data_IF_715413631463
#
_entry.id   IF_715413631463
#
_cell.length_a   1.000
_cell.length_b   1.000
_cell.length_c   1.000
_cell.angle_alpha   90.00
_cell.angle_beta   90.00
_cell.angle_gamma   90.00
#
_symmetry.space_group_name_H-M   'P 1'
#
loop_
_entity.id
_entity.type
_entity.pdbx_description
1 polymer ?
#
# COMPACT_ATOMS: atom_id res chain seq x y z
N UNK A 1 -38.70 -50.49 -10.27
CA UNK A 1 -39.23 -49.92 -8.89
C UNK A 1 -37.86 -49.91 -7.39
N UNK A 2 -37.28 -49.27 -7.52
CA UNK A 2 -36.96 -47.75 -7.53
C UNK A 2 -36.99 -47.43 -5.89
N UNK A 3 -35.93 -46.83 -5.52
CA UNK A 3 -35.38 -45.60 -5.53
C UNK A 3 -34.26 -45.63 -5.49
N UNK A 4 -33.51 -44.45 -6.72
CA UNK A 4 -32.63 -44.23 -6.90
C UNK A 4 -32.39 -43.24 -5.76
N UNK A 5 -31.14 -43.10 -5.20
CA UNK A 5 -30.85 -41.87 -4.07
C UNK A 5 -30.31 -40.35 -4.97
N UNK A 6 -31.15 -39.38 -4.75
CA UNK A 6 -30.92 -38.28 -5.33
C UNK A 6 -29.77 -37.21 -4.90
N UNK A 7 -28.82 -37.54 -4.95
CA UNK A 7 -27.80 -36.71 -4.74
C UNK A 7 -28.44 -35.32 -4.95
N UNK A 8 -28.53 -34.68 -3.45
CA UNK A 8 -29.08 -33.18 -3.69
C UNK A 8 -27.91 -32.13 -4.31
N UNK A 9 -28.37 -30.80 -5.12
CA UNK A 9 -27.04 -30.34 -5.81
C UNK A 9 -26.21 -29.80 -4.50
N UNK A 10 -25.11 -29.26 -4.60
CA UNK A 10 -23.66 -29.12 -4.65
C UNK A 10 -23.89 -27.08 -4.23
N UNK A 11 -25.14 -26.36 -4.78
CA UNK A 11 -25.32 -25.07 -5.31
C UNK A 11 -26.55 -25.14 -4.24
N UNK A 12 -27.57 -25.41 -3.43
CA UNK A 12 -28.39 -24.41 -2.25
C UNK A 12 -27.95 -23.59 -1.82
N UNK A 13 -28.19 -22.11 -2.36
CA UNK A 13 -27.73 -21.50 -1.57
C UNK A 13 -28.73 -21.36 -0.55
N UNK A 14 -27.79 -20.98 0.92
CA UNK A 14 -28.80 -20.68 1.86
C UNK A 14 -28.88 -19.10 2.09
N UNK A 15 -30.07 -18.66 2.24
CA UNK A 15 -30.55 -16.72 1.77
C UNK A 15 -29.64 -16.47 3.17
N UNK A 16 -28.86 -15.41 2.98
CA UNK A 16 -27.98 -14.59 4.08
C UNK A 16 -29.54 -13.41 3.94
N UNK A 17 -30.31 -13.87 4.83
CA UNK A 17 -30.92 -13.24 5.77
C UNK A 17 -30.08 -11.55 6.01
N UNK A 18 -29.13 -10.72 5.20
CA UNK A 18 -29.33 -9.42 5.65
C UNK A 18 -30.07 -8.36 4.79
N UNK A 19 -31.61 -7.67 5.28
CA UNK A 19 -31.65 -6.63 5.10
C UNK A 19 -31.45 -5.72 4.57
N UNK A 20 -31.52 -4.86 3.97
CA UNK A 20 -30.45 -3.49 3.72
C UNK A 20 -30.24 -2.70 4.87
N UNK A 21 -28.90 -2.84 4.97
CA UNK A 21 -28.64 -2.48 6.35
C UNK A 21 -29.50 -0.36 6.03
N UNK A 22 -29.65 -0.35 6.68
CA UNK A 22 -30.06 1.25 6.95
C UNK A 22 -28.96 2.43 7.11
N UNK A 23 -28.97 3.35 5.72
CA UNK A 23 -27.83 4.44 6.09
C UNK A 23 -27.24 4.74 6.72
N UNK A 24 -27.35 4.82 8.46
CA UNK A 24 -26.85 4.67 9.66
C UNK A 24 -26.12 3.64 9.89
N UNK A 25 -26.32 2.22 9.65
CA UNK A 25 -25.77 1.05 9.99
C UNK A 25 -24.40 0.99 9.14
N UNK A 26 -24.35 1.43 7.50
CA UNK A 26 -23.52 1.35 6.53
C UNK A 26 -22.56 2.35 7.07
N UNK A 27 -23.33 3.70 7.63
CA UNK A 27 -21.70 4.52 7.55
C UNK A 27 -20.90 4.30 8.98
N UNK A 28 -21.73 3.90 10.28
CA UNK A 28 -20.97 3.25 11.27
C UNK A 28 -19.35 2.15 10.48
N UNK A 29 -20.38 1.12 9.56
CA UNK A 29 -19.29 -0.01 9.05
C UNK A 29 -18.60 0.78 8.56
N UNK A 30 -18.17 1.93 7.47
CA UNK A 30 -17.40 2.67 6.96
C UNK A 30 -16.46 3.07 8.10
N UNK A 31 -17.45 3.84 9.12
CA UNK A 31 -15.98 4.42 9.83
C UNK A 31 -15.26 3.32 10.99
N UNK A 32 -15.96 2.52 11.39
CA UNK A 32 -14.82 1.31 11.76
C UNK A 32 -13.87 0.89 11.36
N UNK A 33 -14.06 1.00 9.69
CA UNK A 33 -12.78 0.88 8.92
C UNK A 33 -11.79 2.24 8.41
N UNK A 34 -12.77 2.84 8.81
CA UNK A 34 -11.80 4.27 7.82
C UNK A 34 -11.24 5.38 9.38
N UNK A 35 -11.69 4.93 10.21
CA UNK A 35 -10.98 5.85 11.15
C UNK A 35 -9.31 5.38 11.75
N UNK A 36 -9.47 3.50 11.70
CA UNK A 36 -8.15 3.34 11.84
C UNK A 36 -7.09 3.44 10.59
N UNK A 37 -7.82 3.44 9.60
CA UNK A 37 -6.99 3.75 8.65
C UNK A 37 -6.45 4.83 8.15
N UNK A 38 -7.48 6.12 8.91
CA UNK A 38 -7.18 7.33 8.68
C UNK A 38 -5.79 7.83 9.58
N UNK A 39 -5.94 6.46 10.80
CA UNK A 39 -5.17 7.05 11.88
C UNK A 39 -3.97 6.34 11.59
N UNK A 40 -3.84 5.17 11.11
CA UNK A 40 -2.63 4.38 10.44
C UNK A 40 -1.71 5.55 9.48
N UNK A 41 -2.38 6.01 8.91
CA UNK A 41 -1.52 7.09 7.55
C UNK A 41 -1.03 8.24 8.54
N UNK A 42 -1.47 8.90 9.42
CA UNK A 42 -1.25 9.53 9.99
C UNK A 42 -0.05 9.36 10.60
N UNK A 43 0.46 8.35 11.33
CA UNK A 43 1.10 7.55 12.28
C UNK A 43 2.49 7.24 11.34
N UNK A 44 1.88 6.92 10.09
CA UNK A 44 3.21 6.62 9.07
C UNK A 44 3.75 8.14 8.59
N UNK A 45 3.19 9.29 8.24
CA UNK A 45 3.64 10.46 8.41
C UNK A 45 4.29 10.86 9.35
N UNK A 46 3.79 10.82 10.93
CA UNK A 46 4.51 11.48 11.88
C UNK A 46 5.90 10.63 11.64
N UNK A 47 6.23 9.15 11.75
CA UNK A 47 7.84 8.68 11.27
C UNK A 47 8.69 9.77 10.55
N UNK A 48 8.17 9.93 8.70
CA UNK A 48 8.85 11.05 7.99
C UNK A 48 9.22 12.33 8.69
N UNK A 49 8.31 12.86 9.75
CA UNK A 49 8.47 13.82 9.89
C UNK A 49 9.36 14.21 11.11
N UNK A 50 9.47 12.79 12.24
CA UNK A 50 10.67 12.74 13.06
C UNK A 50 11.78 12.68 12.79
N UNK A 51 12.08 11.82 12.11
CA UNK A 51 13.31 12.05 11.17
C UNK A 51 13.91 13.40 10.65
N UNK A 52 13.21 13.97 9.80
CA UNK A 52 13.55 15.28 9.64
C UNK A 52 13.44 16.16 10.30
N UNK A 53 12.87 16.47 11.49
CA UNK A 53 13.08 17.23 12.60
C UNK A 53 14.49 16.66 13.13
N UNK A 54 14.96 15.62 13.42
CA UNK A 54 16.16 15.34 13.90
C UNK A 54 17.17 15.66 13.32
N UNK A 55 17.15 15.33 11.80
CA UNK A 55 18.21 15.89 10.90
C UNK A 55 18.40 17.64 10.50
N UNK A 56 17.31 18.37 10.96
CA UNK A 56 16.88 19.24 11.16
C UNK A 56 17.91 20.63 12.17
N UNK A 57 18.25 19.58 13.45
CA UNK A 57 18.67 20.33 13.94
C UNK A 57 20.16 19.96 14.20
N UNK A 58 20.53 19.36 12.68
CA UNK A 58 21.93 19.03 12.53
C UNK A 58 22.88 20.14 11.79
N UNK A 59 22.15 20.72 11.18
CA UNK A 59 22.32 21.75 10.14
C UNK A 59 21.55 21.86 8.95
N UNK A 60 21.98 23.33 8.37
CA UNK A 60 21.27 23.65 6.73
C UNK A 60 21.25 22.54 5.88
N UNK A 61 22.75 22.24 6.22
CA UNK A 61 23.13 21.14 4.80
C UNK A 61 22.93 19.64 4.77
N UNK A 62 22.76 19.43 6.20
CA UNK A 62 21.83 18.05 6.16
C UNK A 62 20.55 18.03 6.12
N UNK A 63 19.81 19.56 6.28
CA UNK A 63 18.84 19.14 6.01
C UNK A 63 18.11 19.47 4.57
N UNK A 64 18.68 20.06 3.78
CA UNK A 64 18.66 19.92 2.20
C UNK A 64 19.33 18.83 1.73
N UNK A 65 20.22 18.20 1.89
CA UNK A 65 20.68 16.92 1.25
C UNK A 65 19.44 15.85 1.51
N UNK A 66 19.41 15.59 3.10
CA UNK A 66 18.25 14.74 3.20
C UNK A 66 16.74 14.59 2.94
N UNK A 67 16.39 16.16 2.99
CA UNK A 67 15.20 16.70 2.15
C UNK A 67 15.29 16.34 0.70
N UNK A 68 16.15 16.50 -0.26
CA UNK A 68 16.54 16.17 -1.50
C UNK A 68 16.64 14.54 -1.45
N UNK A 69 17.68 13.96 -0.60
CA UNK A 69 17.20 12.53 -0.91
C UNK A 69 15.90 11.86 -0.54
N UNK A 70 14.91 12.39 0.53
CA UNK A 70 13.94 11.68 0.63
C UNK A 70 12.89 12.26 -0.49
N UNK A 71 12.96 13.31 -1.12
CA UNK A 71 12.23 13.85 -2.22
C UNK A 71 12.69 12.72 -3.49
N UNK A 72 14.15 12.66 -3.56
CA UNK A 72 14.36 11.60 -5.00
C UNK A 72 13.84 9.85 -4.87
N UNK A 73 14.10 8.97 -3.30
CA UNK A 73 13.67 8.19 -2.48
C UNK A 73 11.70 8.08 -2.51
N UNK A 74 11.14 9.29 -2.87
CA UNK A 74 9.83 9.14 -2.75
C UNK A 74 9.11 9.01 -4.31
N UNK A 75 10.17 9.78 -5.50
CA UNK A 75 9.69 9.89 -6.80
C UNK A 75 10.02 8.10 -7.61
N UNK A 76 11.07 8.19 -6.99
CA UNK A 76 12.16 6.66 -7.61
C UNK A 76 12.29 5.68 -6.95
N UNK A 77 11.06 5.26 -5.52
CA UNK A 77 10.89 4.21 -4.95
C UNK A 77 9.89 3.73 -4.11
N UNK A 78 9.67 4.76 -3.45
CA UNK A 78 8.60 4.63 -2.62
C UNK A 78 7.57 4.76 -2.90
N UNK A 79 6.75 5.94 -3.94
CA UNK A 79 6.08 5.93 -4.97
C UNK A 79 5.34 4.57 -6.14
N UNK A 80 6.83 4.60 -6.27
CA UNK A 80 6.35 2.94 -7.21
C UNK A 80 6.25 1.93 -6.75
N UNK A 81 7.23 1.58 -5.58
CA UNK A 81 6.57 0.07 -4.93
C UNK A 81 5.19 0.42 -4.12
N UNK A 82 4.87 1.37 -3.64
CA UNK A 82 3.01 1.50 -2.69
C UNK A 82 2.51 1.52 -4.08
N UNK A 83 2.68 1.97 -4.98
CA UNK A 83 1.47 1.79 -6.29
C UNK A 83 1.50 0.69 -7.06
N UNK A 84 2.40 -0.20 -6.80
CA UNK A 84 2.61 -1.77 -7.81
C UNK A 84 2.15 -2.72 -6.48
N UNK A 85 2.29 -2.17 -5.30
CA UNK A 85 1.28 -3.17 -4.11
C UNK A 85 -0.12 -2.77 -4.24
N UNK A 86 -0.36 -1.99 -5.39
CA UNK A 86 -2.02 -1.42 -5.03
C UNK A 86 -2.77 -2.66 -5.94
N UNK A 87 -2.14 -3.81 -6.62
CA UNK A 87 -2.57 -4.84 -7.39
C UNK A 87 -3.09 -5.26 -6.32
N UNK A 88 -2.60 -5.51 -4.98
CA UNK A 88 -3.21 -6.92 -3.77
C UNK A 88 -4.49 -5.98 -3.51
N UNK A 89 -4.85 -5.04 -3.77
CA UNK A 89 -6.24 -4.31 -3.02
C UNK A 89 -7.10 -4.81 -3.84
N UNK A 90 -6.81 -4.83 -5.31
CA UNK A 90 -7.50 -5.70 -6.73
C UNK A 90 -7.90 -7.10 -6.41
N UNK A 91 -6.99 -7.91 -6.38
CA UNK A 91 -6.46 -9.24 -6.41
C UNK A 91 -6.91 -10.04 -4.85
N UNK A 92 -6.17 -9.22 -3.64
CA UNK A 92 -6.67 -9.88 -2.72
C UNK A 92 -8.45 -9.29 -2.36
N UNK A 93 -8.83 -8.17 -2.82
CA UNK A 93 -10.12 -7.53 -2.20
C UNK A 93 -10.94 -8.76 -3.25
N UNK A 94 -10.97 -9.37 -4.60
CA UNK A 94 -11.62 -10.14 -5.21
C UNK A 94 -11.77 -11.67 -4.62
N UNK A 95 -10.68 -12.03 -4.48
CA UNK A 95 -10.66 -13.63 -4.09
C UNK A 95 -11.05 -13.10 -2.25
N UNK A 96 -10.94 -12.44 -1.46
CA UNK A 96 -11.52 -12.18 -0.62
C UNK A 96 -13.27 -12.17 -0.52
N UNK A 97 -13.87 -11.56 -1.57
CA UNK A 97 -15.03 -11.42 -1.61
C UNK A 97 -15.83 -12.43 -2.50
N UNK A 98 -14.83 -13.28 -3.38
CA UNK A 98 -15.32 -14.29 -3.46
C UNK A 98 -14.54 -15.79 -3.15
N UNK A 99 -14.71 -15.41 -1.39
CA UNK A 99 -14.28 -16.33 -0.47
C UNK A 99 -13.09 -17.78 -0.79
N UNK A 100 -12.59 -17.11 -1.75
CA UNK A 100 -10.79 -17.98 -2.17
C UNK A 100 -9.92 -17.77 -1.22
N UNK A 101 -9.86 -17.74 0.29
CA UNK A 101 -9.65 -16.99 0.97
C UNK A 101 -7.62 -17.59 0.79
N UNK A 102 -7.19 -18.60 0.88
CA UNK A 102 -6.03 -19.13 0.27
C UNK A 102 -4.93 -18.45 -0.57
N UNK A 103 -5.94 -17.86 -1.44
CA UNK A 103 -4.96 -16.89 -2.84
C UNK A 103 -4.78 -15.74 -2.43
N UNK A 104 -5.25 -15.39 -0.83
CA UNK A 104 -4.73 -13.92 -0.22
C UNK A 104 -3.22 -14.13 0.15
N UNK A 105 -2.73 -15.20 0.35
CA UNK A 105 -1.25 -15.82 1.05
C UNK A 105 -0.65 -15.61 0.02
N UNK A 106 -1.06 -16.34 -1.36
CA UNK A 106 -0.55 -16.80 -2.89
C UNK A 106 0.00 -15.49 -3.07
N UNK A 107 -1.22 -14.38 -3.40
CA UNK A 107 -0.65 -12.96 -3.93
C UNK A 107 0.16 -12.08 -3.22
N UNK A 108 0.16 -11.88 -1.75
CA UNK A 108 0.88 -11.41 -0.94
C UNK A 108 2.46 -11.87 -0.99
N UNK A 109 2.68 -13.34 -1.16
CA UNK A 109 3.79 -13.39 -1.33
C UNK A 109 4.41 -13.30 -3.20
N UNK A 110 3.79 -13.15 -4.11
CA UNK A 110 3.77 -12.90 -5.65
C UNK A 110 4.61 -11.26 -5.80
N UNK A 111 3.38 -10.80 -4.84
CA UNK A 111 4.14 -9.09 -4.95
C UNK A 111 5.27 -8.76 -4.37
N UNK A 112 5.56 -9.67 -2.84
CA UNK A 112 6.94 -9.89 -1.97
C UNK A 112 7.82 -9.68 -3.50
N UNK A 113 7.76 -10.77 -4.35
CA UNK A 113 9.32 -11.49 -5.24
C UNK A 113 8.91 -10.43 -6.39
N UNK A 114 8.01 -9.44 -6.83
CA UNK A 114 7.50 -8.98 -8.07
C UNK A 114 8.11 -7.50 -7.32
N UNK A 115 7.59 -6.88 -6.15
CA UNK A 115 8.25 -5.50 -6.15
C UNK A 115 9.89 -5.59 -5.05
N UNK A 116 10.13 -6.81 -4.84
CA UNK A 116 11.52 -7.15 -4.42
C UNK A 116 12.44 -7.31 -5.85
N UNK A 117 11.68 -7.91 -7.22
CA UNK A 117 12.55 -7.48 -8.33
C UNK A 117 12.53 -6.16 -8.63
N UNK A 118 11.57 -5.26 -8.20
CA UNK A 118 11.68 -3.86 -8.96
C UNK A 118 12.98 -2.87 -8.07
N UNK A 119 12.64 -3.39 -6.50
CA UNK A 119 14.07 -2.68 -5.84
C UNK A 119 15.51 -2.60 -6.56
N UNK A 120 15.57 -3.39 -7.60
CA UNK A 120 16.89 -4.01 -8.15
C UNK A 120 17.24 -1.90 -8.78
N UNK A 121 16.58 -1.76 -9.87
CA UNK A 121 16.72 -0.50 -10.33
C UNK A 121 16.50 0.43 -9.38
N UNK A 122 15.58 0.41 -8.82
CA UNK A 122 15.84 1.53 -7.21
C UNK A 122 16.93 1.52 -6.32
N UNK A 123 17.28 0.33 -6.09
CA UNK A 123 18.84 0.49 -5.35
C UNK A 123 19.74 1.06 -5.99
N UNK A 124 19.83 0.62 -7.90
CA UNK A 124 20.83 1.13 -8.35
C UNK A 124 21.01 2.80 -8.80
N UNK A 125 19.48 3.39 -8.81
CA UNK A 125 19.50 4.83 -8.91
C UNK A 125 19.79 5.33 -7.33
N UNK A 126 19.28 4.88 -6.65
CA UNK A 126 19.93 5.25 -4.76
C UNK A 126 21.17 5.00 -4.32
N UNK A 127 22.04 4.13 -5.07
CA UNK A 127 23.60 4.07 -5.11
C UNK A 127 24.03 4.95 -5.92
N UNK A 128 23.48 5.57 -7.03
CA UNK A 128 24.22 6.70 -7.78
C UNK A 128 23.43 8.15 -7.67
N UNK A 129 22.63 8.11 -6.35
CA UNK A 129 22.30 9.62 -6.35
C UNK A 129 22.65 10.78 -6.14
N UNK A 130 24.58 10.76 -5.62
CA UNK A 130 24.50 11.83 -5.75
C UNK A 130 25.35 12.45 -7.10
N UNK A 131 25.56 11.26 -7.92
CA UNK A 131 25.65 11.40 -8.87
C UNK A 131 24.99 12.20 -9.86
N UNK A 132 23.35 11.03 -9.96
CA UNK A 132 22.57 12.01 -10.78
C UNK A 132 21.88 13.24 -10.38
N UNK A 133 22.18 13.74 -8.71
CA UNK A 133 21.91 15.20 -8.48
C UNK A 133 22.67 16.43 -9.12
N UNK A 134 24.52 15.58 -9.08
CA UNK A 134 24.95 16.89 -9.80
C UNK A 134 25.19 16.96 -11.34
N UNK A 135 24.47 15.63 -11.97
CA UNK A 135 23.72 15.75 -13.33
C UNK A 135 22.72 16.63 -13.52
N UNK A 136 21.94 16.88 -12.36
CA UNK A 136 20.90 17.93 -12.49
C UNK A 136 21.06 19.24 -11.84
N UNK A 137 22.58 19.53 -11.96
CA UNK A 137 22.97 20.85 -10.91
C UNK A 137 23.13 21.22 -10.25
N UNK A 138 22.60 19.87 -9.10
CA UNK A 138 22.94 20.39 -7.57
C UNK A 138 24.07 20.83 -7.54
N UNK A 139 24.47 21.39 -6.02
CA UNK A 139 25.55 21.92 -4.81
C UNK A 139 25.86 20.43 -4.79
N UNK A 140 27.50 20.73 -4.89
CA UNK A 140 28.49 19.70 -4.78
C UNK A 140 27.97 18.91 -3.38
N UNK A 141 28.33 19.77 -2.06
CA UNK A 141 28.05 19.32 -0.52
C UNK A 141 26.70 18.93 -0.43
N UNK A 142 25.44 19.63 -1.13
CA UNK A 142 24.21 19.33 -0.92
C UNK A 142 23.70 17.88 -1.63
N UNK A 143 24.11 17.31 -3.00
CA UNK A 143 23.83 16.14 -3.61
C UNK A 143 25.15 15.00 -2.98
N UNK A 144 26.37 15.40 -2.06
CA UNK A 144 26.90 14.44 -1.27
C UNK A 144 26.75 13.88 -0.24
N UNK A 145 25.31 14.73 0.62
CA UNK A 145 25.03 14.74 1.35
C UNK A 145 24.20 13.92 1.49
N UNK A 146 23.06 13.81 0.08
CA UNK A 146 22.06 13.48 -0.42
C UNK A 146 21.97 12.16 -0.72
N UNK A 147 23.06 11.77 -1.62
CA UNK A 147 23.90 10.41 -1.73
C UNK A 147 24.29 9.63 -0.81
N UNK A 148 25.01 10.23 0.00
CA UNK A 148 25.05 9.07 1.21
C UNK A 148 23.99 8.99 2.14
N UNK A 149 23.01 9.77 2.30
CA UNK A 149 21.67 9.86 2.98
C UNK A 149 20.44 8.51 2.51
N UNK A 150 21.12 8.39 1.00
CA UNK A 150 20.12 7.50 -0.38
C UNK A 150 20.77 6.30 -0.11
N UNK A 151 21.86 6.32 -0.05
CA UNK A 151 22.85 4.53 0.30
C UNK A 151 22.38 4.26 1.64
N UNK A 152 21.81 4.93 2.68
CA UNK A 152 21.81 4.39 4.00
C UNK A 152 20.09 4.02 4.43
N UNK A 153 19.64 4.61 3.27
CA UNK A 153 18.19 4.11 3.05
C UNK A 153 17.44 2.76 2.11
N UNK A 154 18.61 2.42 1.36
CA UNK A 154 19.09 1.17 0.25
C UNK A 154 18.18 -0.18 1.64
N UNK A 155 18.96 -0.37 2.82
CA UNK A 155 18.22 -1.03 3.75
C UNK A 155 16.37 -0.73 4.24
N UNK A 156 15.80 -0.15 3.94
CA UNK A 156 14.44 0.21 4.01
C UNK A 156 13.62 -0.30 3.42
N UNK A 157 14.43 -0.54 2.07
CA UNK A 157 13.60 -1.60 0.84
C UNK A 157 13.02 -2.81 1.44
N UNK A 158 14.34 -3.65 1.74
CA UNK A 158 14.15 -4.97 3.07
C UNK A 158 13.08 -5.47 3.13
N UNK A 159 13.12 -4.32 3.90
CA UNK A 159 11.81 -4.03 5.15
C UNK A 159 10.26 -3.39 4.83
N UNK A 160 10.50 -2.95 4.05
CA UNK A 160 9.19 -1.62 3.51
C UNK A 160 8.51 -2.53 2.29
N UNK A 161 9.18 -3.55 1.74
CA UNK A 161 8.11 -4.21 0.40
C UNK A 161 7.20 -4.88 1.24
N UNK A 162 7.72 -5.63 1.99
CA UNK A 162 7.00 -6.90 2.58
C UNK A 162 6.15 -6.08 3.90
N UNK A 163 6.33 -4.97 4.20
CA UNK A 163 5.81 -4.49 5.02
C UNK A 163 3.88 -3.77 4.29
N UNK A 164 4.37 -3.29 3.55
CA UNK A 164 3.77 -2.48 2.27
C UNK A 164 2.43 -3.87 2.13
N UNK A 165 3.01 -5.33 1.83
CA UNK A 165 2.57 -6.12 1.18
C UNK A 165 1.44 -7.13 2.73
N UNK A 166 2.05 -7.14 3.61
CA UNK A 166 1.36 -7.39 4.72
C UNK A 166 0.22 -6.25 5.47
N UNK A 167 0.37 -4.88 4.90
CA UNK A 167 -0.54 -4.18 5.55
C UNK A 167 -1.83 -3.96 4.45
N UNK A 168 -1.86 -3.97 2.94
CA UNK A 168 -2.65 -4.77 2.09
C UNK A 168 -3.38 -6.04 2.05
N UNK A 169 -2.58 -6.84 2.36
CA UNK A 169 -3.02 -8.19 3.24
C UNK A 169 -4.30 -8.21 4.49
N UNK A 170 -3.91 -7.18 5.17
CA UNK A 170 -4.41 -7.53 6.60
C UNK A 170 -5.98 -6.48 6.01
N UNK A 171 -5.81 -5.82 5.35
CA UNK A 171 -6.81 -4.13 4.75
C UNK A 171 -8.07 -5.07 4.08
N UNK A 172 -7.57 -5.70 3.94
CA UNK A 172 -8.40 -6.62 2.09
C UNK A 172 -9.26 -7.19 2.66
N UNK A 173 -8.87 -7.58 3.89
CA UNK A 173 -9.63 -8.86 5.14
C UNK A 173 -10.56 -8.14 6.51
N UNK A 174 -10.44 -6.46 5.72
CA UNK A 174 -10.99 -5.46 7.00
C UNK A 174 -10.10 -5.43 8.14
N UNK A 175 -8.96 -6.15 8.83
CA UNK A 175 -8.25 -6.25 9.70
C UNK A 175 -7.29 -4.97 9.68
N UNK A 176 -8.11 -3.62 9.67
CA UNK A 176 -7.51 -2.35 9.92
C UNK A 176 -7.03 -1.81 11.73
N UNK A 177 -7.10 -2.55 12.78
CA UNK A 177 -6.85 -2.54 13.74
C UNK A 177 -5.56 -2.86 13.85
N UNK A 178 -5.17 -4.09 13.60
CA UNK A 178 -3.60 -4.35 13.86
C UNK A 178 -2.59 -3.90 13.22
N UNK A 179 -3.29 -3.02 11.96
CA UNK A 179 -2.32 -2.47 11.12
C UNK A 179 -2.11 -0.72 11.60
N UNK A 180 -3.17 -0.58 12.33
CA UNK A 180 -3.03 1.09 13.12
C UNK A 180 -2.02 0.92 14.27
N UNK A 181 -2.24 -0.42 14.73
CA UNK A 181 -1.93 -0.35 16.39
C UNK A 181 -0.54 -0.68 15.87
N UNK A 182 0.40 -1.17 14.87
CA UNK A 182 1.29 -1.37 14.70
C UNK A 182 2.03 -0.54 14.34
N UNK A 183 1.67 0.50 13.56
CA UNK A 183 1.95 1.66 13.14
C UNK A 183 2.43 3.03 14.00
N UNK A 184 1.09 2.58 15.13
CA UNK A 184 1.40 3.50 16.90
C UNK A 184 2.53 2.95 17.61
N UNK A 185 2.42 1.70 17.62
CA UNK A 185 4.30 2.02 18.73
C UNK A 185 5.15 1.62 17.61
N UNK A 186 5.08 1.97 15.88
CA UNK A 186 6.55 1.98 15.33
C UNK A 186 6.64 3.76 15.84
N UNK A 187 5.35 4.34 15.16
CA UNK A 187 5.52 6.28 15.25
C UNK A 187 6.39 6.10 16.63
N UNK A 188 5.63 5.50 18.07
CA UNK A 188 6.40 5.84 19.25
C UNK A 188 8.03 5.17 19.42
N UNK A 189 8.25 4.15 19.25
CA UNK A 189 9.39 3.44 19.14
C UNK A 189 10.63 4.12 17.95
N UNK A 190 10.22 4.74 16.66
CA UNK A 190 10.70 5.49 16.10
C UNK A 190 11.35 6.76 16.33
N UNK A 191 10.67 7.98 17.33
CA UNK A 191 10.78 8.82 18.09
C UNK A 191 13.07 8.37 18.53
N UNK A 192 12.77 6.93 19.54
CA UNK A 192 13.65 6.82 20.42
C UNK A 192 14.74 6.27 19.54
N UNK A 193 14.50 5.24 18.81
CA UNK A 193 15.31 4.51 17.54
C UNK A 193 16.34 5.88 17.01
N UNK A 194 15.42 7.13 16.34
CA UNK A 194 15.99 7.79 15.32
C UNK A 194 16.82 8.88 16.60
N UNK A 195 16.80 9.41 17.69
CA UNK A 195 17.91 9.67 18.79
C UNK A 195 18.74 9.32 19.10
N UNK A 196 18.85 7.50 19.25
CA UNK A 196 19.65 6.74 19.93
C UNK A 196 20.88 6.87 18.42
N UNK A 197 19.92 6.89 17.09
CA UNK A 197 21.35 6.59 16.19
C UNK A 197 21.87 7.90 15.66
N UNK A 198 21.61 8.67 15.81
CA UNK A 198 20.89 10.15 15.03
C UNK A 198 22.48 10.66 15.93
N UNK A 199 22.09 10.74 17.65
CA UNK A 199 22.79 11.76 18.63
C UNK A 199 23.80 11.08 19.24
N UNK A 200 23.14 9.70 19.71
CA UNK A 200 24.14 8.91 20.58
C UNK A 200 24.96 8.27 20.11
N UNK A 201 24.82 7.67 18.73
CA UNK A 201 25.77 6.62 18.20
C UNK A 201 26.33 7.36 17.16
N UNK A 202 26.03 8.94 17.25
CA UNK A 202 26.81 9.95 16.09
C UNK A 202 27.04 9.64 14.63
N UNK A 203 25.63 9.12 13.98
CA UNK A 203 25.63 9.04 13.11
C UNK A 203 24.81 9.84 12.20
N UNK A 204 24.26 10.92 12.90
CA UNK A 204 24.03 12.30 12.10
C UNK A 204 22.53 11.59 11.26
N UNK A 205 23.00 12.42 10.05
CA UNK A 205 21.95 11.96 8.78
C UNK A 205 21.91 10.45 8.42
N UNK A 206 22.65 9.88 8.46
CA UNK A 206 22.99 8.36 8.00
C UNK A 206 21.63 7.73 9.46
N UNK A 207 22.18 8.11 10.67
CA UNK A 207 21.23 7.71 11.63
C UNK A 207 19.66 7.63 11.44
N UNK A 208 19.38 8.53 10.80
CA UNK A 208 18.09 9.49 10.27
C UNK A 208 17.68 8.19 9.00
N UNK A 209 18.22 8.07 8.10
CA UNK A 209 18.19 6.79 6.93
C UNK A 209 17.84 5.58 7.63
N UNK A 210 18.76 5.04 8.58
CA UNK A 210 18.63 3.73 9.20
C UNK A 210 17.70 3.53 9.75
N UNK A 211 17.16 5.04 10.97
CA UNK A 211 16.33 4.61 11.62
C UNK A 211 14.86 4.20 11.15
N UNK A 212 14.50 4.75 9.71
CA UNK A 212 13.77 4.48 9.10
C UNK A 212 13.48 2.92 8.87
N UNK A 213 14.74 1.97 8.14
CA UNK A 213 14.73 0.69 8.03
C UNK A 213 14.49 -0.13 8.97
N UNK A 214 14.98 0.04 10.30
CA UNK A 214 14.64 -0.73 11.90
C UNK A 214 12.95 -0.35 12.24
N UNK A 215 12.54 0.93 11.92
CA UNK A 215 11.09 1.14 12.00
C UNK A 215 10.19 0.33 11.35
N UNK A 216 10.61 0.15 9.95
CA UNK A 216 10.07 -0.46 8.97
C UNK A 216 9.78 -2.19 9.24
N UNK A 217 11.17 -2.40 10.05
CA UNK A 217 11.13 -3.82 10.33
C UNK A 217 10.74 -4.07 12.08
N UNK A 218 10.46 -3.33 12.66
CA UNK A 218 10.02 -3.62 13.98
C UNK A 218 7.87 -3.73 13.30
N UNK A 219 7.61 -2.46 12.44
CA UNK A 219 6.69 -2.57 12.17
C UNK A 219 6.03 -3.94 11.71
N UNK A 220 6.80 -4.56 10.36
CA UNK A 220 6.62 -5.79 9.59
C UNK A 220 6.68 -6.57 10.98
N UNK A 221 7.84 -6.87 11.91
CA UNK A 221 8.07 -7.93 12.49
C UNK A 221 5.80 -7.80 13.51
N UNK A 222 5.65 -6.52 13.99
CA UNK A 222 4.45 -6.69 14.43
C UNK A 222 3.82 -7.50 13.50
N UNK A 223 3.48 -7.12 12.74
CA UNK A 223 2.22 -7.76 11.40
C UNK A 223 2.27 -8.85 10.97
N UNK A 224 3.84 -9.40 10.85
CA UNK A 224 4.23 -10.95 10.32
C UNK A 224 3.88 -11.84 11.97
N UNK A 225 3.91 -11.22 13.03
CA UNK A 225 3.45 -11.97 14.29
C UNK A 225 2.08 -12.21 14.27
N UNK A 226 0.94 -10.83 14.21
CA UNK A 226 -0.05 -11.10 14.07
C UNK A 226 -0.66 -11.98 12.76
N UNK A 227 -0.15 -12.21 11.49
CA UNK A 227 -0.37 -12.59 10.57
C UNK A 227 -0.02 -14.10 10.59
N UNK A 228 0.72 -14.44 11.74
CA UNK A 228 1.07 -15.83 12.18
C UNK A 228 0.31 -16.18 12.85
N UNK A 229 -0.07 -15.85 14.17
CA UNK A 229 -0.80 -16.12 15.30
C UNK A 229 -2.07 -16.02 15.59
N UNK A 230 -2.70 -14.92 14.73
CA UNK A 230 -4.15 -14.68 14.75
C UNK A 230 -4.47 -15.94 14.20
N UNK A 231 -6.07 -16.15 15.14
CA UNK A 231 -7.15 -17.04 14.35
C UNK A 231 -7.77 -16.54 12.80
N UNK A 232 -7.33 -15.03 12.97
CA UNK A 232 -8.37 -13.97 11.66
C UNK A 232 -7.68 -14.42 10.64
N UNK A 233 -6.09 -14.98 10.40
CA UNK A 233 -5.42 -15.23 9.40
C UNK A 233 -5.25 -16.48 9.07
N UNK A 234 -5.91 -17.74 9.87
CA UNK A 234 -5.75 -18.80 9.89
C UNK A 234 -6.59 -19.26 8.10
N UNK A 235 -7.26 -19.02 7.98
CA UNK A 235 -7.59 -19.20 6.40
C UNK A 235 -7.06 -18.55 4.82
N UNK A 236 -6.46 -17.52 5.66
CA UNK A 236 -6.09 -16.48 4.41
C UNK A 236 -4.43 -16.62 4.33
N UNK A 237 -3.58 -17.00 5.00
CA UNK A 237 -2.16 -17.08 5.72
C UNK A 237 -1.95 -18.88 5.84
N UNK A 238 -1.65 -19.32 5.15
CA UNK A 238 -1.20 -21.11 5.07
C UNK A 238 0.16 -21.33 4.88
N UNK A 239 1.31 -20.45 5.30
CA UNK A 239 2.58 -20.42 5.07
C UNK A 239 3.28 -20.09 3.67
N UNK A 240 4.28 -20.32 3.37
CA UNK A 240 5.01 -20.32 1.99
C UNK A 240 4.81 -21.55 1.02
N UNK A 241 4.11 -20.95 -0.03
CA UNK A 241 4.08 -21.42 -1.53
C UNK A 241 4.84 -21.20 -2.47
N UNK A 242 5.00 -22.76 -2.92
CA UNK A 242 5.40 -22.49 -4.87
C UNK A 242 4.52 -22.05 -5.60
N UNK A 243 3.50 -21.98 -5.21
CA UNK A 243 2.54 -20.93 -5.91
C UNK A 243 2.46 -19.89 -6.74
N UNK A 244 3.60 -19.46 -5.15
CA UNK A 244 3.85 -17.50 -5.61
C UNK A 244 4.37 -17.15 -6.74
N UNK A 245 5.61 -18.26 -7.28
CA UNK A 245 6.43 -18.23 -8.56
C UNK A 245 5.41 -17.99 -9.69
N UNK A 246 4.42 -18.69 -9.63
CA UNK A 246 3.38 -18.35 -10.82
C UNK A 246 2.77 -17.45 -10.84
N UNK A 247 2.72 -16.73 -12.27
CA UNK A 247 1.52 -15.70 -12.53
C UNK A 247 2.16 -14.56 -12.62
N UNK A 248 4.05 -14.32 -12.18
CA UNK A 248 4.29 -12.74 -11.92
C UNK A 248 4.60 -12.26 -13.25
N UNK A 249 4.44 -12.40 -13.85
CA UNK A 249 3.83 -11.81 -15.38
C UNK A 249 2.78 -10.53 -15.50
N UNK A 250 1.55 -11.64 -15.12
CA UNK A 250 0.47 -11.24 -15.44
C UNK A 250 -0.27 -10.75 -13.58
N UNK A 251 0.79 -10.37 -12.46
CA UNK A 251 0.57 -9.68 -11.46
C UNK A 251 1.42 -8.16 -11.90
N UNK A 252 2.33 -8.31 -12.86
CA UNK A 252 2.93 -7.26 -12.56
C UNK A 252 2.14 -6.26 -14.18
N UNK A 253 1.71 -6.70 -14.83
CA UNK A 253 0.95 -6.17 -15.82
C UNK A 253 -0.31 -5.86 -14.87
N UNK A 254 -1.11 -5.69 -14.03
CA UNK A 254 -1.64 -4.81 -13.37
C UNK A 254 -0.63 -4.10 -12.21
N UNK A 255 0.06 -4.22 -11.71
CA UNK A 255 0.99 -3.64 -10.79
C UNK A 255 1.62 -2.50 -11.40
N UNK A 256 1.78 -2.42 -12.68
CA UNK A 256 2.73 -1.63 -13.31
C UNK A 256 1.66 -0.39 -13.77
N UNK A 257 0.28 -0.29 -14.05
CA UNK A 257 -0.71 0.64 -14.46
C UNK A 257 -0.95 1.00 -13.07
N UNK A 258 -1.43 0.56 -12.16
CA UNK A 258 -1.09 1.02 -10.67
C UNK A 258 -0.49 1.54 -9.90
N UNK A 259 0.92 1.43 -10.70
CA UNK A 259 2.22 2.27 -9.91
C UNK A 259 1.98 3.41 -10.75
N UNK A 260 2.11 3.44 -11.99
CA UNK A 260 1.69 4.52 -12.62
C UNK A 260 0.86 5.83 -12.26
N UNK A 261 -0.66 5.27 -11.62
CA UNK A 261 -1.42 5.87 -11.46
C UNK A 261 -0.92 6.77 -9.97
N UNK A 262 -0.36 6.30 -9.03
CA UNK A 262 0.38 6.67 -7.75
C UNK A 262 1.57 7.26 -7.78
N UNK A 263 2.57 6.72 -8.54
CA UNK A 263 3.31 7.98 -9.39
C UNK A 263 3.12 9.25 -10.05
N UNK A 264 2.15 9.48 -11.06
CA UNK A 264 1.83 10.55 -11.54
C UNK A 264 0.97 11.40 -10.33
N UNK A 265 0.38 10.60 -9.55
CA UNK A 265 0.00 11.76 -8.47
C UNK A 265 0.60 12.48 -7.31
N UNK A 266 1.95 11.53 -7.18
CA UNK A 266 3.18 12.05 -6.06
C UNK A 266 3.64 12.84 -6.68
N UNK A 267 4.42 12.55 -8.14
CA UNK A 267 5.02 13.69 -9.02
C UNK A 267 4.82 14.51 -9.48
N UNK A 268 3.04 14.79 -9.64
CA UNK A 268 2.67 16.43 -10.12
C UNK A 268 3.20 16.86 -8.59
N UNK A 269 2.63 16.31 -7.06
CA UNK A 269 2.99 17.65 -6.25
C UNK A 269 4.86 17.56 -6.13
N UNK A 270 5.64 17.01 -6.55
CA UNK A 270 6.94 17.38 -6.29
C UNK A 270 7.21 18.16 -7.74
N UNK A 271 6.06 17.77 -8.79
CA UNK A 271 6.46 19.03 -9.92
C UNK A 271 6.25 20.62 -9.74
N UNK A 272 5.08 20.59 -8.85
CA UNK A 272 4.67 22.11 -8.20
C UNK A 272 5.57 22.54 -7.02
N UNK A 273 5.70 21.24 -6.68
CA UNK A 273 7.24 21.96 -5.75
C UNK A 273 7.97 23.16 -6.51
N UNK A 274 8.74 22.06 -7.59
CA UNK A 274 9.93 22.58 -8.74
C UNK A 274 9.56 23.73 -9.02
N UNK A 275 8.34 23.94 -9.72
CA UNK A 275 7.95 24.98 -10.05
C UNK A 275 7.58 26.53 -9.82
N UNK A 276 7.60 26.20 -8.39
CA UNK A 276 7.20 27.52 -7.67
C UNK A 276 8.62 27.94 -7.26
N UNK A 277 9.83 27.04 -7.37
CA UNK A 277 11.31 27.24 -7.30
C UNK A 277 11.85 28.61 -8.56
N UNK A 278 10.88 28.28 -9.29
CA UNK A 278 11.57 29.30 -10.68
C UNK A 278 10.51 30.73 -10.57
N UNK A 279 9.45 31.17 -9.80
CA UNK A 279 9.25 32.14 -9.20
C UNK A 279 9.62 33.47 -9.17
N UNK A 280 8.94 34.75 -9.18
CA UNK A 280 9.90 35.91 -8.58
C UNK A 280 10.65 35.41 -7.54
N UNK A 281 9.84 34.92 -6.66
CA UNK A 281 10.26 35.04 -5.15
C UNK A 281 10.29 33.76 -4.50
N UNK A 282 11.72 33.09 -5.19
CA UNK A 282 11.66 31.51 -5.08
C UNK A 282 12.02 31.07 -3.28
N UNK A 283 12.44 31.97 -2.89
CA UNK A 283 12.28 31.26 -1.06
C UNK A 283 11.00 31.12 -0.43
N UNK A 284 10.40 32.61 -0.74
CA UNK A 284 8.86 32.91 -0.01
C UNK A 284 7.77 31.73 -0.88
N UNK A 285 7.67 31.97 -2.26
CA UNK A 285 6.92 31.10 -2.90
C UNK A 285 7.08 29.36 -2.57
N UNK A 286 8.17 28.51 -2.57
CA UNK A 286 8.77 27.43 -2.30
C UNK A 286 8.10 26.98 -0.65
N UNK A 287 8.35 27.99 0.37
CA UNK A 287 8.32 28.16 1.12
C UNK A 287 6.78 27.41 1.80
N UNK A 288 5.82 28.85 1.02
CA UNK A 288 4.31 28.46 1.42
C UNK A 288 4.06 27.81 0.60
N UNK A 289 4.25 26.71 -1.15
CA UNK A 289 4.11 25.98 -1.04
C UNK A 289 4.08 24.71 -0.81
N UNK A 290 5.06 24.66 0.18
CA UNK A 290 5.50 23.73 0.85
C UNK A 290 4.64 23.52 2.23
N UNK A 291 4.19 24.72 2.80
CA UNK A 291 3.26 24.52 4.02
C UNK A 291 1.91 23.79 3.58
N UNK A 292 1.30 24.62 2.23
CA UNK A 292 0.14 24.26 1.55
C UNK A 292 0.26 22.67 1.35
N UNK A 293 1.50 22.26 0.68
CA UNK A 293 1.30 20.68 0.46
C UNK A 293 1.15 19.83 1.80
N UNK A 294 1.92 19.94 2.67
CA UNK A 294 2.01 19.25 3.96
C UNK A 294 0.40 19.24 4.17
N UNK A 295 -0.12 20.88 4.22
CA UNK A 295 -1.27 20.39 5.41
C UNK A 295 -2.41 20.01 4.13
N UNK A 296 -1.92 19.76 3.11
CA UNK A 296 -2.95 19.44 2.54
C UNK A 296 -2.94 17.59 2.09
N UNK A 297 -1.75 17.16 2.55
CA UNK A 297 -1.55 15.93 2.34
C UNK A 297 -1.56 15.15 3.97
N UNK A 298 -2.12 15.75 5.18
CA UNK A 298 -2.57 15.78 6.52
C UNK A 298 -4.32 15.18 6.04
N UNK A 299 -4.48 16.37 5.80
CA UNK A 299 -5.68 16.82 5.46
C UNK A 299 -6.25 15.24 4.59
N UNK A 300 -5.32 15.15 3.27
CA UNK A 300 -5.62 13.79 2.31
C UNK A 300 -5.69 12.67 3.03
N UNK A 301 -5.19 12.20 3.92
CA UNK A 301 -5.46 10.84 4.70
C UNK A 301 -6.86 10.59 5.28
N UNK A 302 -7.71 11.72 5.28
CA UNK A 302 -9.06 11.29 5.76
C UNK A 302 -9.81 10.56 4.26
N UNK A 303 -9.60 11.59 3.35
CA UNK A 303 -10.73 11.16 1.31
C UNK A 303 -9.57 9.27 1.64
N UNK A 304 -8.69 9.50 1.54
CA UNK A 304 -7.96 8.72 1.14
C UNK A 304 -8.23 7.18 2.38
N UNK A 305 -8.43 6.91 3.51
CA UNK A 305 -9.29 6.13 4.40
C UNK A 305 -10.24 6.14 4.03
N UNK A 306 -11.16 7.01 3.88
CA UNK A 306 -12.67 6.92 3.58
C UNK A 306 -12.79 6.02 1.80
N UNK A 307 -11.87 6.67 1.00
CA UNK A 307 -11.61 5.42 0.04
C UNK A 307 -11.47 4.22 0.13
N UNK A 308 -10.89 3.91 0.66
CA UNK A 308 -10.01 2.67 0.94
C UNK A 308 -11.32 2.02 1.63
N UNK A 309 -11.70 1.77 2.68
CA UNK A 309 -12.92 1.82 3.36
C UNK A 309 -14.32 1.52 2.44
N UNK A 310 -14.40 2.33 1.47
CA UNK A 310 -15.62 2.05 0.71
C UNK A 310 -14.83 0.86 -0.52
N UNK A 311 -13.70 0.97 -0.86
CA UNK A 311 -13.10 -0.26 -1.79
C UNK A 311 -13.00 -1.36 -0.93
N UNK A 312 -13.08 -1.67 0.69
CA UNK A 312 -12.97 -2.72 0.56
C UNK A 312 -14.53 -3.31 1.16
N UNK A 313 -15.65 -2.31 1.54
CA UNK A 313 -17.07 -2.39 1.54
C UNK A 313 -17.76 -2.66 0.55
N UNK A 314 -17.22 -2.32 -0.60
CA UNK A 314 -18.36 -2.40 -1.89
C UNK A 314 -17.80 -2.80 -2.75
N UNK A 315 -16.53 -3.27 -3.06
CA UNK A 315 -15.81 -4.33 -3.91
C UNK A 315 -16.38 -5.88 -3.86
N UNK A 316 -16.62 -6.50 -2.17
CA UNK A 316 -17.32 -7.64 -2.13
C UNK A 316 -18.98 -7.95 -2.50
N UNK A 317 -19.76 -6.70 -2.51
CA UNK A 317 -20.84 -6.36 -2.80
C UNK A 317 -21.10 -6.39 -4.13
N UNK A 318 -20.31 -5.39 -4.94
CA UNK A 318 -20.18 -5.08 -6.50
C UNK A 318 -20.01 -6.69 -7.30
N UNK A 319 -19.35 -7.43 -6.69
CA UNK A 319 -18.38 -8.77 -7.28
C UNK A 319 -19.66 -9.43 -7.13
N UNK A 320 -20.17 -9.28 -6.09
CA UNK A 320 -21.52 -10.79 -5.41
C UNK A 320 -22.77 -10.19 -6.53
N UNK A 321 -23.26 -8.96 -6.83
CA UNK A 321 -24.46 -8.68 -7.33
C UNK A 321 -23.73 -8.91 -8.97
N UNK A 322 -22.72 -8.46 -9.94
CA UNK A 322 -21.92 -8.96 -10.74
C UNK A 322 -22.42 -10.71 -11.03
N UNK A 323 -21.49 -11.23 -10.32
CA UNK A 323 -21.69 -12.94 -10.52
C UNK A 323 -23.13 -13.12 -10.36
N UNK A 324 -23.76 -12.68 -9.41
CA UNK A 324 -25.10 -13.23 -9.11
C UNK A 324 -25.80 -12.67 -10.56
N UNK A 325 -26.10 -11.07 -10.93
CA UNK A 325 -26.81 -11.26 -12.08
C UNK A 325 -26.55 -11.54 -13.13
N UNK A 326 -25.19 -12.10 -13.73
CA UNK A 326 -24.85 -12.22 -15.23
C UNK A 326 -25.19 -14.15 -15.14
N UNK A 327 -24.96 -14.76 -13.82
CA UNK A 327 -24.91 -16.42 -14.23
C UNK A 327 -26.80 -16.88 -14.25
N UNK A 328 -27.19 -16.87 -13.64
CA UNK A 328 -29.12 -17.44 -13.73
C UNK A 328 -29.49 -16.62 -14.63
N UNK A 329 -29.35 -14.79 -15.32
CA UNK A 329 -29.76 -14.53 -16.37
C UNK A 329 -29.46 -15.39 -17.33
N UNK A 330 -28.34 -15.25 -17.68
CA UNK A 330 -27.69 -15.77 -19.19
C UNK A 330 -27.92 -17.61 -18.92
N UNK A 331 -28.21 -18.22 -18.05
CA UNK A 331 -28.20 -19.73 -17.88
C UNK A 331 -29.87 -19.94 -18.28
N UNK A 332 -30.84 -18.81 -18.05
CA UNK A 332 -32.33 -18.74 -18.25
C UNK A 332 -32.40 -18.07 -19.74
N UNK A 333 -31.40 -17.38 -20.44
CA UNK A 333 -31.66 -16.88 -21.39
C UNK A 333 -30.92 -18.33 -22.62
N UNK A 334 -29.92 -18.48 -22.20
CA UNK A 334 -29.80 -20.09 -23.40
C UNK A 334 -30.33 -20.81 -23.44
N UNK A 335 -30.86 -21.59 -22.06
CA UNK A 335 -32.02 -22.58 -21.81
C UNK A 335 -33.46 -22.19 -22.52
N UNK A 336 -33.76 -20.84 -22.80
CA UNK A 336 -35.21 -20.65 -23.37
C UNK A 336 -34.63 -20.25 -25.03
N UNK A 337 -33.20 -20.16 -25.56
CA UNK A 337 -32.67 -20.06 -26.84
C UNK A 337 -32.90 -21.59 -27.37
N UNK A 338 -31.97 -22.85 -26.88
CA UNK A 338 -32.24 -24.31 -26.84
C UNK A 338 -33.55 -24.68 -26.57
N UNK A 339 -34.36 -24.48 -26.21
CA UNK A 339 -35.62 -24.93 -26.07
C UNK A 339 -36.77 -24.37 -26.96
N UNK A 340 -36.59 -22.49 -27.55
CA UNK A 340 -37.18 -22.55 -28.51
C UNK A 340 -36.86 -22.80 -30.11
N UNK A 341 -35.56 -23.02 -30.05
CA UNK A 341 -34.93 -23.46 -31.10
C UNK A 341 -35.74 -25.25 -31.37
N UNK A 342 -35.72 -25.82 -30.72
CA UNK A 342 -36.03 -27.21 -30.23
C UNK A 342 -38.00 -27.40 -30.78
N UNK A 343 -38.49 -26.10 -30.71
CA UNK A 343 -40.30 -25.75 -30.87
C UNK A 343 -40.44 -25.27 -32.35
N UNK A 344 -39.40 -25.38 -33.48
CA UNK A 344 -39.89 -24.36 -34.64
C UNK A 344 -39.38 -25.60 -35.54
N UNK A 345 -38.91 -26.66 -35.10
CA UNK A 345 -38.64 -27.67 -36.15
C UNK A 345 -39.82 -28.94 -36.22
N UNK A 346 -41.22 -28.55 -36.49
CA UNK A 346 -42.07 -29.52 -37.02
C UNK A 346 -43.06 -29.39 -37.98
#
# INVERSE_FOLDING_TARGET
MDEATIEQPFLVPHPVQDAPAGVPAEVKKLLRLAVPLVASFILRNAVQMVSVMFVGHLGELQLAGVSLAASLANVTGFSFLAGMAGALDTLCGQAFGARQFHLLGIYKQRAMLVLTLACIPITLAWAFADQILLLIGQDRDVAAEAGEYARWLIPSLAAFVPLTCHTRFLQAQSLVVPVMASSGVTALTHVFVCYALVYKAGMGSKGAALSTAISYAINLTILALYVRLSSACKRTWTGFSAEAFAGLRDFAKLAVPSAMMVCLEWWSFELLVLLSGVLPNPKLETSVLSICINTATLLYMVPLGLGISISISKLGLLLWITLRTNWESEAIKAQERVIGSSVTTK
#
